data_IF_080235053876
#
_entry.id   IF_080235053876
#
_cell.length_a   1.000
_cell.length_b   1.000
_cell.length_c   1.000
_cell.angle_alpha   90.00
_cell.angle_beta   90.00
_cell.angle_gamma   90.00
#
_symmetry.space_group_name_H-M   'P 1'
#
loop_
_entity.id
_entity.type
_entity.pdbx_description
1 polymer ?
#
# COMPACT_ATOMS: atom_id res chain seq x y z
N UNK A 1 11.03 -16.93 -24.86
CA UNK A 1 9.35 -16.59 -24.33
C UNK A 1 9.29 -17.41 -23.00
N UNK A 2 10.25 -17.98 -22.05
CA UNK A 2 9.67 -18.00 -20.24
C UNK A 2 9.86 -16.82 -19.58
N UNK A 3 10.98 -16.02 -20.21
CA UNK A 3 10.89 -14.67 -19.17
C UNK A 3 9.68 -14.06 -19.54
N UNK A 4 8.69 -13.91 -20.79
CA UNK A 4 8.08 -13.26 -21.34
C UNK A 4 6.86 -13.39 -20.55
N UNK A 5 6.57 -15.05 -20.32
CA UNK A 5 5.32 -15.82 -19.71
C UNK A 5 5.32 -15.24 -18.09
N UNK A 6 6.20 -15.40 -17.71
CA UNK A 6 6.78 -14.94 -16.32
C UNK A 6 6.58 -13.53 -16.05
N UNK A 7 6.93 -12.76 -16.53
CA UNK A 7 6.53 -10.85 -16.90
C UNK A 7 4.82 -10.75 -16.82
N UNK A 8 4.00 -11.85 -17.84
CA UNK A 8 2.73 -11.87 -17.91
C UNK A 8 2.25 -12.22 -16.86
N UNK A 9 2.36 -13.52 -16.51
CA UNK A 9 2.06 -14.08 -14.93
C UNK A 9 1.87 -13.27 -13.72
N UNK A 10 2.95 -12.79 -13.56
CA UNK A 10 3.78 -11.35 -12.30
C UNK A 10 2.56 -10.24 -12.68
N UNK A 11 2.25 -9.96 -13.69
CA UNK A 11 1.43 -8.82 -13.77
C UNK A 11 -0.18 -9.22 -13.38
N UNK A 12 -0.29 -10.09 -14.18
CA UNK A 12 -1.97 -10.85 -13.94
C UNK A 12 -1.94 -11.01 -12.00
N UNK A 13 -1.00 -11.32 -11.65
CA UNK A 13 -0.78 -11.39 -9.87
C UNK A 13 -1.34 -10.61 -9.66
N UNK A 14 -0.36 -9.29 -9.55
CA UNK A 14 -0.57 -7.72 -9.05
C UNK A 14 -1.87 -7.50 -9.74
N UNK A 15 -2.62 -7.70 -10.46
CA UNK A 15 -4.02 -7.03 -11.15
C UNK A 15 -4.95 -7.86 -10.28
N UNK A 16 -4.68 -9.08 -10.50
CA UNK A 16 -5.38 -10.29 -8.85
C UNK A 16 -5.36 -9.79 -7.76
N UNK A 17 -4.53 -9.61 -7.13
CA UNK A 17 -4.15 -8.78 -5.57
C UNK A 17 -4.61 -7.32 -5.61
N UNK A 18 -4.74 -6.63 -7.10
CA UNK A 18 -5.88 -5.09 -6.53
C UNK A 18 -7.30 -5.19 -6.81
N UNK A 19 -7.69 -6.67 -7.16
CA UNK A 19 -9.01 -6.63 -7.58
C UNK A 19 -9.38 -7.45 -6.34
N UNK A 20 -8.63 -8.44 -5.61
CA UNK A 20 -9.00 -9.25 -4.38
C UNK A 20 -9.58 -8.10 -3.22
N UNK A 21 -8.38 -7.16 -3.06
CA UNK A 21 -7.95 -5.93 -2.57
C UNK A 21 -9.34 -4.68 -2.41
N UNK A 22 -9.47 -4.76 -3.58
CA UNK A 22 -11.10 -3.77 -3.97
C UNK A 22 -12.34 -4.12 -3.65
N UNK A 23 -11.97 -5.71 -3.52
CA UNK A 23 -13.64 -6.50 -3.29
C UNK A 23 -13.75 -6.05 -1.58
N UNK A 24 -12.54 -6.62 -0.94
CA UNK A 24 -12.45 -6.52 0.11
C UNK A 24 -12.85 -5.15 0.58
N UNK A 25 -12.34 -4.18 0.24
CA UNK A 25 -12.41 -2.61 0.64
C UNK A 25 -14.18 -2.40 0.42
N UNK A 26 -14.77 -3.16 -0.47
CA UNK A 26 -16.42 -3.27 -0.96
C UNK A 26 -17.47 -3.47 0.26
N UNK A 27 -16.87 -4.76 0.85
CA UNK A 27 -17.31 -5.74 1.79
C UNK A 27 -16.96 -4.98 3.26
N UNK A 28 -15.78 -4.07 3.25
CA UNK A 28 -15.49 -3.27 4.72
C UNK A 28 -16.89 -1.71 4.97
N UNK A 29 -16.52 -1.21 3.28
CA UNK A 29 -17.18 -0.19 3.09
C UNK A 29 -18.71 0.16 3.24
N UNK A 30 -19.84 -1.09 2.27
CA UNK A 30 -20.50 -1.28 2.36
C UNK A 30 -21.06 -2.35 2.79
N UNK A 31 -20.87 -2.90 3.97
CA UNK A 31 -21.51 -4.00 4.30
C UNK A 31 -23.02 -4.41 4.37
N UNK A 32 -23.76 -3.17 4.33
CA UNK A 32 -25.14 -3.56 4.59
C UNK A 32 -25.43 -3.91 2.81
N UNK A 33 -24.60 -3.82 1.62
CA UNK A 33 -24.91 -4.51 0.51
C UNK A 33 -24.65 -6.53 0.53
N UNK A 34 -24.46 -6.99 1.94
CA UNK A 34 -24.21 -8.36 1.79
C UNK A 34 -24.96 -8.95 2.94
N UNK A 35 -26.19 -9.64 2.82
CA UNK A 35 -26.82 -10.06 4.01
C UNK A 35 -26.46 -10.95 4.51
N UNK A 36 -25.41 -11.25 5.35
CA UNK A 36 -24.81 -12.28 6.17
C UNK A 36 -25.40 -12.46 7.66
N UNK A 37 -26.14 -11.80 7.81
CA UNK A 37 -27.06 -11.89 9.31
C UNK A 37 -25.71 -11.90 10.77
N UNK A 38 -25.99 -12.74 11.51
CA UNK A 38 -25.34 -13.16 12.71
C UNK A 38 -23.94 -13.69 12.21
N UNK A 39 -23.36 -14.38 10.78
CA UNK A 39 -22.20 -14.89 10.63
C UNK A 39 -21.02 -13.42 9.99
N UNK A 40 -21.89 -11.93 10.21
CA UNK A 40 -21.25 -10.78 9.08
C UNK A 40 -19.49 -10.93 9.39
N UNK A 41 -19.50 -10.98 10.60
CA UNK A 41 -17.90 -10.65 11.21
C UNK A 41 -16.89 -11.99 11.14
N UNK A 42 -17.74 -12.81 10.93
CA UNK A 42 -16.72 -14.39 11.26
C UNK A 42 -16.01 -14.24 9.29
N UNK A 43 -17.54 -13.88 8.51
CA UNK A 43 -17.39 -14.03 6.92
C UNK A 43 -16.04 -12.89 6.37
N UNK A 44 -16.41 -11.50 7.16
CA UNK A 44 -15.58 -10.48 6.72
C UNK A 44 -13.79 -11.35 7.19
N UNK A 45 -13.94 -11.54 8.42
CA UNK A 45 -12.72 -12.45 8.90
C UNK A 45 -11.83 -12.94 8.01
N UNK A 46 -12.55 -14.10 7.99
CA UNK A 46 -12.32 -14.93 6.82
C UNK A 46 -12.02 -14.46 5.74
N UNK A 47 -12.70 -13.55 4.97
CA UNK A 47 -12.11 -13.14 3.62
C UNK A 47 -10.88 -12.24 3.62
N UNK A 48 -11.31 -11.30 4.71
CA UNK A 48 -9.67 -10.95 5.33
C UNK A 48 -8.19 -11.85 5.36
N UNK A 49 -8.54 -13.15 5.79
CA UNK A 49 -7.24 -14.10 5.91
C UNK A 49 -6.39 -14.08 4.92
N UNK A 50 -8.01 -14.73 3.87
CA UNK A 50 -7.64 -15.46 2.34
C UNK A 50 -7.40 -14.51 1.75
N UNK A 51 -7.61 -12.69 1.80
CA UNK A 51 -7.23 -11.79 0.73
C UNK A 51 -5.42 -11.87 1.09
N UNK A 52 -4.85 -11.46 2.50
CA UNK A 52 -3.69 -11.69 3.11
C UNK A 52 -3.05 -12.37 2.65
N UNK A 53 -3.51 -13.59 2.99
CA UNK A 53 -2.85 -14.80 2.12
C UNK A 53 -2.58 -14.81 0.82
N UNK A 54 -3.17 -14.66 0.01
CA UNK A 54 -3.37 -14.76 -1.49
C UNK A 54 -2.61 -13.79 -1.69
N UNK A 55 -2.69 -12.48 -1.39
CA UNK A 55 -1.52 -11.25 -1.38
C UNK A 55 -0.18 -11.56 -1.22
N UNK A 56 0.45 -12.01 -0.18
CA UNK A 56 1.69 -12.20 0.64
C UNK A 56 2.10 -13.63 -0.56
N UNK A 57 1.27 -14.92 -0.54
CA UNK A 57 1.64 -15.76 -1.59
C UNK A 57 1.97 -15.41 -3.02
N UNK A 58 1.57 -14.63 -3.36
CA UNK A 58 1.68 -13.90 -4.76
C UNK A 58 2.93 -13.62 -5.08
N UNK A 59 3.36 -12.24 -4.09
CA UNK A 59 4.17 -11.16 -3.28
C UNK A 59 5.37 -12.32 -3.67
N UNK A 60 5.35 -13.60 -2.61
CA UNK A 60 6.71 -14.08 -2.45
C UNK A 60 7.11 -15.32 -3.45
N UNK A 61 5.97 -15.47 -4.88
CA UNK A 61 5.95 -16.28 -5.95
C UNK A 61 6.94 -15.47 -6.60
N UNK A 62 6.54 -14.19 -6.90
CA UNK A 62 7.71 -13.41 -7.70
C UNK A 62 8.77 -13.18 -7.05
N UNK A 63 9.13 -13.32 -5.81
CA UNK A 63 10.74 -12.87 -5.15
C UNK A 63 11.25 -14.38 -5.38
N UNK A 64 10.41 -15.39 -5.40
CA UNK A 64 11.00 -16.52 -5.88
C UNK A 64 11.63 -16.81 -7.17
N UNK A 65 11.02 -16.26 -8.30
CA UNK A 65 11.11 -15.89 -9.63
C UNK A 65 12.36 -15.17 -9.99
N UNK A 66 12.58 -13.78 -9.55
CA UNK A 66 13.26 -13.05 -9.61
C UNK A 66 13.63 -11.61 -8.44
N UNK A 67 14.42 -11.82 -7.88
CA UNK A 67 14.67 -10.92 -6.49
C UNK A 67 16.19 -10.20 -7.00
N UNK A 68 16.69 -9.37 -7.52
CA UNK A 68 17.91 -8.50 -7.91
C UNK A 68 18.16 -8.22 -6.54
N UNK A 69 17.30 -7.54 -6.18
CA UNK A 69 17.13 -6.42 -5.28
C UNK A 69 17.56 -7.45 -3.91
N UNK A 70 17.60 -8.01 -3.60
CA UNK A 70 17.26 -8.89 -1.99
C UNK A 70 16.35 -8.19 -1.53
N UNK A 71 15.00 -8.03 -1.92
CA UNK A 71 14.25 -8.21 -0.93
C UNK A 71 13.59 -9.08 0.04
N UNK A 72 13.36 -8.91 1.27
CA UNK A 72 12.90 -10.09 2.24
C UNK A 72 13.76 -11.21 2.11
N UNK A 73 15.13 -10.99 1.80
CA UNK A 73 15.98 -12.52 2.27
C UNK A 73 16.14 -12.40 3.69
N UNK A 74 16.76 -11.26 3.90
CA UNK A 74 16.82 -11.59 5.60
C UNK A 74 16.51 -10.55 6.13
N UNK A 75 14.89 -10.94 6.15
CA UNK A 75 14.18 -10.30 7.19
C UNK A 75 14.03 -10.73 8.87
N UNK A 76 14.84 -9.06 9.34
CA UNK A 76 14.86 -8.90 10.73
C UNK A 76 15.08 -7.46 11.14
N UNK A 77 14.97 -7.55 12.49
CA UNK A 77 14.57 -6.30 12.94
C UNK A 77 15.87 -6.00 13.46
N UNK A 78 16.51 -4.61 12.80
CA UNK A 78 17.85 -4.02 12.85
C UNK A 78 17.74 -2.56 13.14
N UNK A 79 18.29 -2.03 14.21
CA UNK A 79 18.61 -0.24 14.78
C UNK A 79 18.47 0.45 12.97
N UNK A 80 19.58 -0.12 12.52
CA UNK A 80 19.53 0.94 10.62
C UNK A 80 18.25 0.98 10.51
N UNK A 81 17.57 -0.13 9.94
CA UNK A 81 16.19 -0.10 9.41
C UNK A 81 15.11 0.45 10.43
N UNK A 82 15.36 0.43 11.65
CA UNK A 82 13.78 1.35 12.39
C UNK A 82 14.66 2.58 12.05
N UNK A 83 15.40 3.13 12.00
CA UNK A 83 16.33 4.64 11.89
C UNK A 83 15.45 5.42 10.81
N UNK A 84 15.72 4.17 9.27
CA UNK A 84 15.17 4.54 8.30
C UNK A 84 14.04 4.45 8.26
N UNK A 85 13.26 3.87 8.80
CA UNK A 85 11.28 4.01 9.09
C UNK A 85 11.25 4.94 9.65
N UNK A 86 11.89 5.44 11.22
CA UNK A 86 11.58 6.70 11.49
C UNK A 86 11.51 7.63 11.04
N UNK A 87 12.65 8.04 10.27
CA UNK A 87 12.69 8.88 8.96
C UNK A 87 11.76 9.40 7.79
N UNK A 88 11.23 8.01 7.72
CA UNK A 88 10.67 7.55 6.95
C UNK A 88 8.88 8.18 6.67
N UNK A 89 8.62 7.80 8.50
CA UNK A 89 7.34 8.36 9.38
C UNK A 89 7.45 9.78 9.37
N UNK A 90 8.77 10.55 9.52
CA UNK A 90 8.56 11.92 9.71
C UNK A 90 8.60 12.53 8.24
N UNK A 91 9.13 12.21 8.02
CA UNK A 91 9.44 13.10 5.96
C UNK A 91 8.28 12.44 5.37
N UNK A 92 7.26 11.76 5.54
CA UNK A 92 5.73 11.66 5.64
C UNK A 92 4.78 12.47 6.22
N UNK A 93 4.98 13.08 7.47
CA UNK A 93 4.30 13.91 8.02
C UNK A 93 4.27 15.12 7.53
N UNK A 94 5.56 15.83 7.72
CA UNK A 94 5.98 16.77 7.05
C UNK A 94 5.43 17.13 5.93
N UNK A 95 6.13 16.16 4.90
CA UNK A 95 5.36 16.00 3.48
C UNK A 95 3.86 17.04 3.20
N UNK A 96 3.14 15.83 3.83
CA UNK A 96 1.99 15.73 3.71
C UNK A 96 1.64 17.14 4.07
N UNK A 97 2.00 17.91 5.37
CA UNK A 97 1.53 19.27 5.95
C UNK A 97 2.45 20.16 4.87
N UNK A 98 3.32 19.89 4.47
CA UNK A 98 3.60 21.00 3.45
C UNK A 98 3.15 20.92 1.89
N UNK A 99 2.91 19.60 1.74
CA UNK A 99 1.83 19.68 0.27
C UNK A 99 0.23 20.04 0.42
N UNK A 100 0.03 19.92 1.87
CA UNK A 100 -1.26 20.50 2.36
C UNK A 100 -1.78 21.96 1.89
N UNK A 101 -0.30 22.31 2.54
CA UNK A 101 -0.52 24.36 2.62
C UNK A 101 -0.08 24.73 0.83
N UNK A 102 0.82 24.13 0.01
CA UNK A 102 1.19 24.35 -1.45
C UNK A 102 -0.33 24.62 -2.32
N UNK A 103 -0.64 23.30 -1.73
CA UNK A 103 -2.32 23.38 -2.60
C UNK A 103 -3.27 23.48 -2.15
N UNK A 104 -3.50 24.90 -1.06
CA UNK A 104 -4.24 26.08 0.03
C UNK A 104 -5.22 25.05 0.47
N UNK A 105 -4.65 23.90 1.34
CA UNK A 105 -5.24 23.24 2.42
C UNK A 105 -6.65 22.68 1.69
N UNK A 106 -7.83 22.55 2.61
CA UNK A 106 -8.88 21.73 2.06
C UNK A 106 -8.69 19.81 2.42
N UNK A 107 -10.18 19.08 1.92
CA UNK A 107 -9.90 17.59 1.90
C UNK A 107 -10.17 17.43 0.62
N UNK A 108 -9.48 16.37 0.27
CA UNK A 108 -9.54 15.64 -1.13
C UNK A 108 -10.65 14.53 -0.72
N UNK A 109 -11.68 14.30 -2.28
CA UNK A 109 -12.40 13.53 -2.57
C UNK A 109 -12.59 12.20 -1.68
N UNK A 110 -11.35 11.88 -2.06
CA UNK A 110 -11.09 10.17 -1.35
C UNK A 110 -11.11 10.29 0.40
N UNK A 111 -10.27 11.48 1.19
CA UNK A 111 -10.75 11.62 2.28
C UNK A 111 -11.92 11.81 2.81
N UNK A 112 -12.99 12.90 2.24
CA UNK A 112 -14.41 13.25 2.18
C UNK A 112 -15.18 12.04 2.46
N UNK A 113 -14.49 10.27 1.66
CA UNK A 113 -15.41 9.82 1.57
C UNK A 113 -15.15 8.71 2.67
N UNK A 114 -13.78 8.68 2.92
CA UNK A 114 -13.67 7.84 4.10
C UNK A 114 -14.28 8.27 5.33
N UNK A 115 -13.71 9.65 5.49
CA UNK A 115 -14.68 10.42 6.62
C UNK A 115 -16.02 10.14 6.45
N UNK A 116 -17.19 9.96 5.75
CA UNK A 116 -18.66 9.31 5.48
C UNK A 116 -19.03 8.05 6.16
N UNK A 117 -17.73 7.40 5.61
CA UNK A 117 -17.72 6.32 6.07
C UNK A 117 -17.37 5.62 7.24
N UNK A 118 -16.59 6.31 8.01
CA UNK A 118 -15.84 6.49 9.08
C UNK A 118 -17.37 6.67 10.23
N UNK A 119 -18.72 7.44 10.03
CA UNK A 119 -19.60 7.90 10.67
C UNK A 119 -20.27 6.70 10.91
N UNK A 120 -20.49 5.78 9.79
CA UNK A 120 -21.53 4.39 9.36
C UNK A 120 -20.97 3.73 10.69
N UNK A 121 -19.76 2.92 10.54
CA UNK A 121 -18.42 1.71 11.19
C UNK A 121 -17.77 2.29 11.63
N UNK A 122 -17.38 2.71 12.54
CA UNK A 122 -15.88 3.74 12.93
C UNK A 122 -14.78 2.34 13.58
N UNK A 123 -15.36 1.12 13.79
CA UNK A 123 -14.88 -0.22 14.26
C UNK A 123 -14.00 -0.68 13.01
N UNK A 124 -15.02 -0.88 12.40
CA UNK A 124 -14.37 -1.88 11.05
C UNK A 124 -13.59 -1.22 9.97
N UNK A 125 -14.19 0.58 9.87
CA UNK A 125 -13.49 1.42 9.02
C UNK A 125 -11.72 1.31 9.38
N UNK A 126 -11.49 1.66 10.72
CA UNK A 126 -10.35 1.57 11.63
C UNK A 126 -9.28 0.41 11.24
N UNK A 127 -10.01 -0.37 11.62
CA UNK A 127 -8.95 -1.50 11.42
C UNK A 127 -8.57 -1.68 9.87
N UNK A 128 -10.30 -1.63 8.65
CA UNK A 128 -9.33 -1.38 7.50
C UNK A 128 -8.44 -0.57 7.13
N UNK A 129 -8.59 0.29 7.38
CA UNK A 129 -7.88 1.73 7.06
C UNK A 129 -6.62 1.53 7.59
N UNK A 130 -6.11 1.19 8.70
CA UNK A 130 -5.02 1.36 10.09
C UNK A 130 -3.76 0.02 9.62
N UNK A 131 -4.72 -0.76 9.40
CA UNK A 131 -4.19 -2.28 9.00
C UNK A 131 -4.03 -3.02 8.30
N UNK A 132 -5.25 -3.24 7.32
CA UNK A 132 -5.41 -4.17 6.25
C UNK A 132 -5.29 -3.63 5.07
N UNK A 133 -5.57 -2.50 4.77
CA UNK A 133 -5.20 -1.41 3.71
C UNK A 133 -3.66 -1.14 3.71
N UNK A 134 -2.82 -0.54 4.41
CA UNK A 134 -1.64 -0.56 4.07
C UNK A 134 -1.02 -1.86 3.85
N UNK A 135 -0.90 -3.19 4.72
CA UNK A 135 -1.01 -4.37 4.29
C UNK A 135 -1.25 -4.90 2.93
N UNK A 136 -1.96 -4.34 2.08
CA UNK A 136 -2.43 -4.96 0.82
C UNK A 136 -1.82 -4.06 -0.24
N UNK A 137 -2.20 -2.74 -0.11
CA UNK A 137 -0.97 -1.57 -0.67
C UNK A 137 0.45 -1.62 -0.72
N UNK A 138 1.02 -1.78 0.23
CA UNK A 138 2.48 -1.81 0.01
C UNK A 138 2.92 -2.93 -0.73
N UNK A 139 2.12 -4.49 -0.03
CA UNK A 139 2.37 -5.65 -1.28
C UNK A 139 2.01 -5.18 -2.97
N UNK A 140 1.31 -4.32 -2.91
CA UNK A 140 0.97 -4.19 -4.54
C UNK A 140 1.62 -2.95 -5.28
N UNK A 141 1.51 -2.03 -4.27
CA UNK A 141 2.42 -0.83 -4.88
C UNK A 141 3.75 -0.81 -4.39
N UNK A 142 4.50 -1.53 -3.89
CA UNK A 142 5.76 -1.70 -3.33
C UNK A 142 6.24 -3.39 -3.84
N UNK A 143 6.03 -3.83 -3.00
CA UNK A 143 6.27 -5.28 -3.52
C UNK A 143 6.79 -5.87 -4.96
N UNK A 144 5.19 -5.75 -5.78
CA UNK A 144 4.60 -6.53 -6.46
C UNK A 144 5.07 -5.80 -7.58
N UNK A 145 4.94 -4.26 -7.49
CA UNK A 145 5.52 -3.17 -8.68
C UNK A 145 6.68 -3.37 -8.77
N UNK A 146 8.02 -3.17 -7.79
CA UNK A 146 9.23 -3.25 -7.96
C UNK A 146 9.45 -4.62 -8.79
N UNK A 147 8.88 -5.43 -8.37
CA UNK A 147 9.60 -7.29 -9.30
C UNK A 147 8.63 -7.38 -10.27
N UNK A 148 8.13 -6.55 -10.78
CA UNK A 148 7.40 -6.77 -12.60
C UNK A 148 8.31 -5.50 -13.48
N UNK A 149 8.42 -3.82 -12.94
CA UNK A 149 8.66 -3.32 -13.79
C UNK A 149 9.95 -2.62 -13.52
N UNK A 150 10.97 -3.18 -12.33
CA UNK A 150 12.15 -2.43 -12.05
C UNK A 150 13.13 -3.29 -11.12
N UNK A 151 13.46 -4.77 -11.92
CA UNK A 151 13.96 -5.81 -11.06
C UNK A 151 15.48 -5.37 -11.28
N UNK A 152 15.89 -5.01 -12.05
CA UNK A 152 17.14 -4.94 -12.29
C UNK A 152 18.07 -3.59 -11.12
N UNK A 153 18.63 -3.85 -10.56
CA UNK A 153 19.53 -3.76 -9.24
C UNK A 153 20.58 -2.31 -9.76
N UNK A 154 19.90 -0.95 -10.23
CA UNK A 154 20.54 0.10 -10.43
C UNK A 154 20.15 1.12 -9.69
N UNK A 155 20.87 2.59 -9.85
CA UNK A 155 20.69 3.74 -9.18
C UNK A 155 19.42 4.71 -10.16
N UNK A 156 19.49 3.90 -11.44
CA UNK A 156 18.07 4.75 -12.00
C UNK A 156 17.04 3.61 -11.52
N UNK A 157 17.20 2.87 -11.83
CA UNK A 157 15.56 1.61 -11.44
C UNK A 157 15.24 1.98 -10.19
N UNK A 158 15.96 2.25 -9.30
CA UNK A 158 15.73 2.48 -8.16
C UNK A 158 14.78 4.49 -7.80
N UNK A 159 15.21 4.99 -8.57
CA UNK A 159 14.60 6.12 -8.71
C UNK A 159 13.49 6.46 -9.44
N UNK A 160 13.79 6.00 -10.71
CA UNK A 160 12.40 5.83 -11.16
C UNK A 160 11.76 4.78 -10.94
N UNK A 161 12.27 3.93 -10.14
CA UNK A 161 10.59 2.79 -9.03
C UNK A 161 10.31 3.48 -8.66
N UNK A 162 10.52 4.55 -7.48
CA UNK A 162 10.10 5.42 -6.59
C UNK A 162 9.63 5.82 -6.73
N UNK A 163 9.71 6.71 -7.53
CA UNK A 163 8.95 8.33 -8.23
C UNK A 163 7.74 7.55 -8.88
N UNK A 164 7.86 6.15 -10.01
CA UNK A 164 6.64 5.45 -10.43
C UNK A 164 5.51 5.05 -9.61
N UNK A 165 6.36 4.10 -8.37
CA UNK A 165 5.09 3.57 -7.34
C UNK A 165 4.72 5.06 -6.65
N UNK A 166 5.08 5.53 -6.20
CA UNK A 166 4.42 6.78 -5.89
C UNK A 166 3.37 7.46 -6.41
N UNK A 167 3.66 7.53 -7.64
CA UNK A 167 2.26 8.54 -8.74
C UNK A 167 1.57 7.61 -8.62
N UNK A 168 1.99 6.11 -9.19
CA UNK A 168 0.81 5.14 -9.04
C UNK A 168 -0.31 4.84 -8.12
N UNK A 169 0.71 4.38 -6.78
CA UNK A 169 -0.15 5.28 -5.12
C UNK A 169 -0.86 6.43 -5.32
N UNK A 170 -0.66 7.38 -5.81
CA UNK A 170 -1.63 8.79 -5.89
C UNK A 170 -2.46 8.65 -6.67
N UNK A 171 -2.24 8.02 -7.85
CA UNK A 171 -3.44 8.03 -9.09
C UNK A 171 -4.54 7.39 -8.23
N UNK A 172 -4.02 6.63 -7.52
CA UNK A 172 -5.31 5.55 -7.15
C UNK A 172 -5.91 6.02 -6.08
N UNK A 173 -5.06 7.04 -5.65
CA UNK A 173 -6.22 7.70 -4.16
C UNK A 173 -6.81 8.95 -5.07
N UNK A 174 -6.38 9.90 -5.93
CA UNK A 174 -7.03 10.54 -6.14
C UNK A 174 -7.02 10.28 -8.09
N UNK A 175 -7.88 9.47 -8.66
CA UNK A 175 -7.96 9.24 -10.18
C UNK A 175 -8.36 10.78 -11.08
N UNK A 176 -9.07 11.48 -10.35
CA UNK A 176 -9.11 12.71 -11.00
C UNK A 176 -8.23 13.55 -11.48
N UNK A 177 -6.82 13.78 -10.47
CA UNK A 177 -5.55 13.81 -11.11
C UNK A 177 -5.84 15.40 -9.95
N UNK A 178 -6.56 15.87 -9.28
CA UNK A 178 -6.57 16.90 -8.50
C UNK A 178 -5.66 17.51 -8.56
N UNK A 179 -5.37 18.73 -7.63
CA UNK A 179 -3.81 19.37 -6.80
C UNK A 179 -3.61 18.56 -4.94
N UNK A 180 -4.75 17.49 -5.17
CA UNK A 180 -4.25 16.32 -3.76
C UNK A 180 -3.73 14.98 -4.48
N UNK A 181 -3.31 15.63 -5.34
CA UNK A 181 -2.51 13.95 -6.11
C UNK A 181 -1.36 14.28 -5.58
N UNK A 182 -0.46 15.39 -5.39
CA UNK A 182 1.06 15.74 -4.87
C UNK A 182 0.84 15.57 -3.53
N UNK A 183 -0.35 15.27 -2.46
CA UNK A 183 -0.03 15.06 -1.12
C UNK A 183 0.25 13.06 -1.43
N UNK A 184 -0.52 12.04 -1.88
CA UNK A 184 -0.52 11.11 -2.17
C UNK A 184 0.79 10.70 -2.85
N UNK A 185 0.95 10.88 -3.75
CA UNK A 185 2.31 11.23 -4.63
C UNK A 185 3.79 11.15 -3.69
N UNK A 186 3.77 11.68 -2.99
CA UNK A 186 4.48 12.53 -1.99
C UNK A 186 4.77 11.37 -1.14
N UNK A 187 3.83 11.10 -0.35
CA UNK A 187 3.45 9.81 0.61
C UNK A 187 3.86 8.95 -0.13
N UNK A 188 3.36 8.29 -1.15
CA UNK A 188 3.47 7.13 -1.63
C UNK A 188 5.16 6.83 -1.98
N UNK A 189 5.93 8.18 -2.05
CA UNK A 189 7.40 8.31 -3.22
C UNK A 189 8.39 7.88 -1.91
N UNK A 190 7.77 8.27 -0.73
CA UNK A 190 8.74 7.91 0.79
C UNK A 190 8.42 6.64 1.14
N UNK A 191 7.40 6.34 1.27
CA UNK A 191 7.21 4.76 1.43
C UNK A 191 7.85 4.04 0.65
N UNK A 192 7.95 3.91 -0.62
CA UNK A 192 8.73 3.51 -1.82
C UNK A 192 10.31 3.46 -1.24
N UNK A 193 10.51 4.83 -1.18
CA UNK A 193 11.62 5.09 -0.64
C UNK A 193 12.18 4.15 0.85
N UNK A 194 11.59 4.13 1.92
CA UNK A 194 11.53 3.27 2.74
C UNK A 194 11.70 1.84 2.50
N UNK A 195 10.98 1.21 1.75
CA UNK A 195 11.03 -0.21 1.15
C UNK A 195 12.67 -0.52 0.34
N UNK A 196 12.73 0.21 -0.22
CA UNK A 196 14.05 0.36 -1.26
C UNK A 196 15.02 0.47 -0.35
N UNK A 197 15.19 1.51 1.03
CA UNK A 197 15.96 1.42 1.94
C UNK A 197 16.27 0.31 2.51
N UNK A 198 15.36 -0.20 3.09
CA UNK A 198 15.32 -0.80 3.90
C UNK A 198 15.18 -2.56 3.39
N UNK A 199 15.07 -2.54 2.12
CA UNK A 199 15.02 -4.12 1.87
C UNK A 199 13.56 -4.89 2.46
N UNK A 200 13.19 -4.46 2.87
CA UNK A 200 12.22 -5.56 4.08
C UNK A 200 10.85 -4.27 3.93
N UNK A 201 9.98 -5.28 3.32
CA UNK A 201 8.61 -4.80 3.23
C UNK A 201 7.81 -4.30 4.08
N UNK A 202 8.30 -4.89 5.69
CA UNK A 202 7.54 -4.97 6.79
C UNK A 202 7.82 -3.13 7.13
N UNK A 203 8.76 -2.79 7.22
CA UNK A 203 8.97 -1.52 7.14
C UNK A 203 8.19 -0.57 6.74
N UNK A 204 7.99 -0.55 5.38
CA UNK A 204 6.88 0.50 4.86
C UNK A 204 5.60 -0.07 5.18
N UNK A 205 4.91 -0.83 5.43
CA UNK A 205 3.65 -1.26 6.00
C UNK A 205 3.83 -0.83 7.27
N UNK A 206 4.67 -0.77 8.42
CA UNK A 206 4.52 -0.22 9.78
C UNK A 206 4.36 1.44 9.54
N UNK A 207 5.17 1.71 8.73
CA UNK A 207 4.88 3.30 8.51
C UNK A 207 3.79 3.79 7.80
N UNK A 208 3.47 3.09 7.10
CA UNK A 208 2.26 3.43 6.99
C UNK A 208 1.20 3.51 7.34
N UNK A 209 0.87 2.25 8.22
CA UNK A 209 0.18 1.92 9.40
C UNK A 209 0.24 3.30 10.78
N UNK A 210 1.22 3.56 10.97
CA UNK A 210 1.34 4.60 11.88
C UNK A 210 1.01 5.56 11.44
N UNK A 211 1.25 6.23 10.12
CA UNK A 211 0.47 7.78 9.39
C UNK A 211 -1.14 7.37 9.69
N UNK A 212 -1.09 6.18 9.09
CA UNK A 212 -3.02 6.02 8.65
C UNK A 212 -3.66 6.49 10.36
N UNK A 213 -2.77 5.81 11.21
CA UNK A 213 -3.20 5.77 12.66
C UNK A 213 -3.42 6.91 13.52
N UNK A 214 -2.33 8.14 12.92
CA UNK A 214 -2.44 9.73 12.86
C UNK A 214 -3.71 9.94 12.53
N UNK A 215 -4.81 9.89 11.92
CA UNK A 215 -6.06 9.87 11.35
C UNK A 215 -7.27 9.90 12.74
N UNK A 216 -6.63 9.16 13.25
CA UNK A 216 -7.51 8.70 14.61
C UNK A 216 -7.58 9.30 15.82
N UNK A 217 -6.51 10.46 15.98
CA UNK A 217 -6.06 10.45 17.21
C UNK A 217 -6.10 12.12 17.06
#
# INVERSE_FOLDING_TARGET
>A
MKRFGHYLGNIAGAVLALVMYSELEVLYFRPQRFDFGQYRVFVMALATVIVLFAISYIYRRQLKEENDWGFDETPHWDWRRIGIAMIGFVLIVVGSIVMLNLVGGGVSKNQESLNKIAEYNAGLFRILVVFIAPFCEEHIFRGMFFNIFFTKKNTRNKWLGIVASGFLFGYMHDPALSKYILVYWVLGMVLAWVYMSTKDLRYSILVHMCYNALGFI
#
